data_IF_940180245554
#
_entry.id   IF_940180245554
#
_cell.length_a   1.000
_cell.length_b   1.000
_cell.length_c   1.000
_cell.angle_alpha   90.00
_cell.angle_beta   90.00
_cell.angle_gamma   90.00
#
_symmetry.space_group_name_H-M   'P 1'
#
loop_
_entity.id
_entity.type
_entity.pdbx_description
1 polymer ?
#
# COMPACT_ATOMS: atom_id res chain seq x y z
N UNK A 1 13.60 -6.74 9.18
CA UNK A 1 12.52 -7.74 9.51
C UNK A 1 12.39 -7.62 8.19
N UNK A 2 12.75 -8.63 7.07
CA UNK A 2 12.56 -8.85 5.42
C UNK A 2 11.04 -9.58 5.65
N UNK A 3 9.72 -8.75 5.02
CA UNK A 3 8.96 -9.82 4.92
C UNK A 3 8.70 -9.40 3.09
N UNK A 4 9.32 -10.13 2.15
CA UNK A 4 9.24 -10.35 0.78
C UNK A 4 8.64 -10.92 0.45
N UNK A 5 7.15 -10.52 0.22
CA UNK A 5 6.30 -11.11 -0.04
C UNK A 5 6.65 -11.34 -1.88
N UNK A 6 6.27 -12.56 -2.21
CA UNK A 6 6.96 -12.59 -3.72
C UNK A 6 6.22 -12.81 -5.05
N UNK A 7 4.36 -11.83 -4.90
CA UNK A 7 3.81 -11.99 -6.39
C UNK A 7 2.94 -10.90 -6.11
N UNK A 8 3.15 -9.73 -5.26
CA UNK A 8 2.38 -8.69 -5.71
C UNK A 8 3.55 -7.37 -6.12
N UNK A 9 3.02 -6.70 -6.88
CA UNK A 9 3.58 -5.41 -7.71
C UNK A 9 4.77 -5.62 -6.93
N UNK A 10 5.41 -5.78 -5.99
CA UNK A 10 6.29 -4.78 -4.92
C UNK A 10 7.68 -5.07 -5.54
N UNK A 11 7.96 -5.47 -6.42
CA UNK A 11 9.28 -5.67 -7.40
C UNK A 11 9.52 -3.73 -7.85
N UNK A 12 8.94 -3.43 -8.22
CA UNK A 12 8.95 -2.08 -8.99
C UNK A 12 8.77 -0.73 -7.94
N UNK A 13 8.03 -1.06 -6.96
CA UNK A 13 8.73 -0.57 -5.73
C UNK A 13 9.55 -0.99 -4.75
N UNK A 14 10.93 -0.74 -5.57
CA UNK A 14 12.12 -1.00 -4.10
C UNK A 14 12.54 0.31 -3.70
N UNK A 15 11.93 0.27 -2.70
CA UNK A 15 12.03 1.30 -1.65
C UNK A 15 13.38 1.50 -1.92
N UNK A 16 14.10 2.55 -2.36
CA UNK A 16 15.90 2.55 -2.34
C UNK A 16 15.78 3.96 -1.55
N UNK A 17 15.03 3.60 -0.18
CA UNK A 17 16.15 4.34 0.83
C UNK A 17 16.86 3.32 1.53
N UNK A 18 18.24 3.51 0.55
CA UNK A 18 19.63 3.28 1.25
C UNK A 18 19.86 4.28 2.09
N UNK A 19 19.29 4.27 3.47
CA UNK A 19 19.46 4.87 4.72
C UNK A 19 21.14 5.08 4.93
N UNK A 20 21.93 4.58 4.26
CA UNK A 20 23.60 4.35 4.51
C UNK A 20 23.94 5.65 3.95
N UNK A 21 23.42 6.14 2.97
CA UNK A 21 24.41 7.53 2.67
C UNK A 21 23.51 9.25 3.35
N UNK A 22 22.54 9.05 3.93
CA UNK A 22 21.73 10.60 4.28
C UNK A 22 22.20 10.85 5.56
N UNK A 23 23.32 10.24 6.53
CA UNK A 23 24.28 10.84 7.18
C UNK A 23 25.94 11.23 7.25
N UNK A 24 26.17 11.60 6.18
CA UNK A 24 27.47 12.22 6.42
C UNK A 24 27.07 14.12 6.77
N UNK A 25 27.35 14.43 7.52
CA UNK A 25 27.39 15.47 7.68
C UNK A 25 28.71 16.51 7.60
N UNK A 26 30.11 15.90 7.10
CA UNK A 26 30.97 16.24 6.82
C UNK A 26 31.49 16.43 5.47
N UNK A 27 30.57 16.79 4.37
CA UNK A 27 31.41 17.07 3.09
C UNK A 27 29.78 18.18 2.39
N UNK A 28 29.73 19.10 2.79
CA UNK A 28 29.83 20.26 1.62
C UNK A 28 28.98 20.23 0.63
N UNK A 29 27.78 19.54 0.75
CA UNK A 29 26.88 19.23 -0.25
C UNK A 29 25.62 18.97 -0.37
N UNK A 30 24.33 19.29 0.23
CA UNK A 30 23.35 18.57 0.29
C UNK A 30 22.48 18.46 -1.21
N UNK A 31 23.06 17.10 -1.40
CA UNK A 31 22.13 16.66 -2.69
C UNK A 31 20.58 16.65 -1.74
N UNK A 32 19.43 17.12 -1.62
CA UNK A 32 18.27 16.41 -1.56
C UNK A 32 17.48 16.75 -2.34
N UNK A 33 18.14 17.65 -3.38
CA UNK A 33 16.85 18.11 -4.72
C UNK A 33 16.56 16.78 -5.58
N UNK A 34 17.18 15.94 -6.04
CA UNK A 34 16.80 15.13 -7.10
C UNK A 34 16.00 13.75 -5.97
N UNK A 35 15.10 14.08 -4.51
CA UNK A 35 14.94 12.71 -3.99
C UNK A 35 13.55 13.25 -4.13
N UNK A 36 12.98 13.76 -4.93
CA UNK A 36 11.63 13.45 -5.42
C UNK A 36 11.48 11.62 -5.00
N UNK A 37 10.92 11.17 -4.15
CA UNK A 37 10.17 10.04 -3.73
C UNK A 37 10.62 9.22 -4.51
N UNK A 38 11.04 8.44 -5.27
CA UNK A 38 10.42 7.37 -6.37
C UNK A 38 9.07 6.55 -6.19
N UNK A 39 8.54 6.75 -5.10
CA UNK A 39 7.49 6.60 -4.54
C UNK A 39 6.22 7.24 -4.95
N UNK A 40 7.07 8.55 -5.47
CA UNK A 40 5.65 9.74 -5.63
C UNK A 40 5.20 9.21 -6.72
N UNK A 41 6.03 9.24 -7.88
CA UNK A 41 5.93 8.65 -9.19
C UNK A 41 5.14 7.29 -9.56
N UNK A 42 5.88 6.89 -8.71
CA UNK A 42 5.39 5.24 -8.65
C UNK A 42 3.49 4.90 -8.03
N UNK A 43 3.53 5.95 -6.98
CA UNK A 43 2.22 6.43 -6.43
C UNK A 43 0.93 6.55 -7.09
N UNK A 44 1.40 7.55 -8.10
CA UNK A 44 0.74 8.37 -8.73
C UNK A 44 0.05 7.89 -10.27
N UNK A 45 1.44 6.90 -10.31
CA UNK A 45 1.02 5.85 -11.91
C UNK A 45 -0.26 4.78 -11.17
N UNK A 46 0.38 4.31 -9.98
CA UNK A 46 -0.45 3.38 -9.58
C UNK A 46 -1.81 3.39 -9.28
N UNK A 47 -2.03 4.75 -8.97
CA UNK A 47 -2.79 5.47 -8.73
C UNK A 47 -4.02 5.72 -10.14
N UNK A 48 -3.67 6.20 -11.26
CA UNK A 48 -4.13 6.47 -12.50
C UNK A 48 -4.36 5.62 -12.91
N UNK A 49 -3.49 4.15 -12.82
CA UNK A 49 -3.84 2.59 -13.59
C UNK A 49 -4.94 1.89 -12.84
N UNK A 50 -5.49 2.30 -11.50
CA UNK A 50 -6.21 1.43 -11.06
C UNK A 50 -7.86 2.46 -11.01
N UNK A 51 -8.56 0.70 -11.36
CA UNK A 51 -9.85 1.35 -11.68
C UNK A 51 -10.64 1.06 -10.02
N UNK A 52 -9.81 1.35 -9.00
CA UNK A 52 -10.26 1.24 -7.44
C UNK A 52 -10.27 3.22 -7.21
N UNK A 53 -11.73 3.20 -7.35
CA UNK A 53 -12.06 5.17 -7.21
C UNK A 53 -11.83 5.16 -5.69
N UNK A 54 -11.58 4.54 -4.96
CA UNK A 54 -11.47 5.40 -3.15
C UNK A 54 -10.02 5.06 -3.31
N UNK A 55 -8.97 4.70 -4.18
CA UNK A 55 -7.72 4.87 -4.03
C UNK A 55 -7.38 5.84 -4.92
N UNK A 56 -7.94 5.97 -6.11
CA UNK A 56 -7.94 7.03 -6.93
C UNK A 56 -8.05 8.55 -6.26
N UNK A 57 -8.91 8.55 -4.81
CA UNK A 57 -9.21 9.76 -4.09
C UNK A 57 -8.57 9.74 -3.16
N UNK A 58 -8.06 8.76 -2.38
CA UNK A 58 -7.56 8.65 -0.87
C UNK A 58 -5.68 8.87 -1.19
N UNK A 59 -5.27 8.38 -2.02
CA UNK A 59 -3.87 8.20 -2.18
C UNK A 59 -3.13 9.16 -2.68
N UNK A 60 -4.15 10.86 -3.22
CA UNK A 60 -3.04 11.66 -3.85
C UNK A 60 -3.07 12.85 -2.71
N UNK A 61 -4.20 13.07 -1.86
CA UNK A 61 -3.24 13.65 -0.24
C UNK A 61 -2.47 12.60 0.05
N UNK A 62 -2.45 12.08 0.73
CA UNK A 62 -1.24 11.14 1.56
C UNK A 62 0.59 10.93 0.52
N UNK A 63 0.64 11.10 -0.41
CA UNK A 63 1.39 11.00 -1.23
C UNK A 63 1.73 12.94 -1.34
N UNK A 64 0.96 13.75 -1.46
CA UNK A 64 1.43 15.62 -1.28
C UNK A 64 1.71 15.53 0.30
N UNK A 65 1.24 14.84 1.26
CA UNK A 65 1.61 15.02 2.34
C UNK A 65 3.21 14.96 2.35
N UNK A 66 4.04 13.31 2.08
CA UNK A 66 5.23 12.89 2.15
C UNK A 66 5.37 13.77 1.13
N UNK A 67 5.80 14.45 0.05
CA UNK A 67 6.09 15.27 -0.72
C UNK A 67 6.52 16.46 -0.11
N UNK A 68 5.23 16.73 0.73
CA UNK A 68 5.78 18.29 1.61
C UNK A 68 5.96 18.35 3.00
N UNK A 69 6.34 16.89 3.42
CA UNK A 69 7.34 16.81 4.45
C UNK A 69 8.57 16.49 3.74
N UNK A 70 9.18 16.06 2.89
CA UNK A 70 10.36 16.20 2.51
C UNK A 70 10.88 17.49 1.94
N UNK A 71 10.10 18.06 1.74
CA UNK A 71 10.59 19.58 1.32
C UNK A 71 10.58 20.72 2.76
N UNK A 72 10.32 20.21 3.76
CA UNK A 72 10.44 20.72 5.16
C UNK A 72 10.68 19.98 5.85
N UNK A 73 11.62 19.08 5.41
CA UNK A 73 13.22 18.20 6.37
C UNK A 73 14.28 19.11 5.21
N UNK A 74 14.32 19.21 4.21
CA UNK A 74 15.18 20.19 3.07
C UNK A 74 15.32 21.03 3.72
N UNK A 75 14.48 22.02 3.72
CA UNK A 75 14.62 23.40 4.13
C UNK A 75 15.16 23.46 5.96
N UNK A 76 14.89 22.44 7.10
CA UNK A 76 15.11 21.88 8.07
C UNK A 76 16.69 21.95 8.22
N UNK A 77 17.22 21.38 7.45
CA UNK A 77 18.83 20.75 6.70
C UNK A 77 18.89 21.76 6.54
N UNK A 78 18.84 22.97 5.64
CA UNK A 78 19.36 24.17 4.98
C UNK A 78 19.29 25.20 5.73
N UNK A 79 18.53 25.46 6.56
CA UNK A 79 18.23 26.08 8.10
C UNK A 79 19.71 25.75 8.76
N UNK A 80 19.33 24.50 9.64
CA UNK A 80 20.52 23.77 10.62
C UNK A 80 22.08 24.28 10.00
N UNK A 81 22.07 24.31 9.01
CA UNK A 81 23.48 24.86 7.98
C UNK A 81 23.89 26.33 8.53
N UNK A 82 23.31 26.97 8.33
CA UNK A 82 23.60 28.24 8.92
C UNK A 82 23.47 29.06 10.26
N UNK A 83 22.66 28.12 11.18
CA UNK A 83 22.28 28.42 12.46
C UNK A 83 22.37 26.94 13.34
N UNK A 84 23.28 26.28 13.59
CA UNK A 84 22.79 25.22 14.15
C UNK A 84 22.18 24.99 15.43
N UNK A 85 22.10 26.44 16.12
CA UNK A 85 20.77 26.58 16.96
C UNK A 85 19.44 26.93 16.67
N UNK A 86 19.01 27.32 15.57
CA UNK A 86 17.67 27.58 15.15
C UNK A 86 16.64 27.15 15.18
N UNK A 87 15.88 27.28 16.67
CA UNK A 87 14.97 27.14 16.80
C UNK A 87 13.43 27.05 16.14
N UNK A 88 13.55 27.76 14.98
CA UNK A 88 12.86 27.74 13.59
C UNK A 88 12.49 26.00 13.04
N UNK A 89 13.81 26.26 12.40
CA UNK A 89 14.60 24.86 12.50
C UNK A 89 14.32 23.56 12.91
N UNK A 90 14.88 23.09 13.82
CA UNK A 90 14.10 22.35 14.57
C UNK A 90 12.95 21.94 14.88
N UNK A 91 11.95 22.55 14.72
CA UNK A 91 10.85 22.44 14.51
C UNK A 91 10.07 22.14 13.02
N UNK A 92 10.40 22.54 11.68
CA UNK A 92 10.97 22.17 10.67
C UNK A 92 11.01 20.53 10.51
N UNK A 93 12.34 20.24 11.15
CA UNK A 93 12.80 18.95 11.46
C UNK A 93 11.86 17.78 11.95
N UNK A 94 11.31 18.32 12.99
CA UNK A 94 10.66 17.46 13.85
C UNK A 94 9.00 17.20 13.07
N UNK A 95 8.55 18.56 12.64
CA UNK A 95 7.18 18.07 11.76
C UNK A 95 7.34 17.83 10.31
N UNK A 96 8.35 18.21 9.75
CA UNK A 96 9.09 17.26 8.59
C UNK A 96 8.70 15.35 8.51
N UNK A 97 9.58 15.49 9.99
CA UNK A 97 10.28 13.77 10.01
C UNK A 97 8.48 12.97 10.72
N UNK A 98 7.46 13.88 11.46
CA UNK A 98 6.32 13.23 11.60
C UNK A 98 5.64 13.27 10.62
N UNK A 99 5.43 13.90 9.64
CA UNK A 99 4.95 13.97 8.05
C UNK A 99 5.38 12.83 7.37
N UNK A 100 6.36 12.73 7.09
CA UNK A 100 6.51 11.71 6.38
C UNK A 100 6.26 10.10 6.97
N UNK A 101 6.31 10.11 8.17
CA UNK A 101 5.95 8.84 8.78
C UNK A 101 4.03 8.43 8.75
N UNK A 102 3.15 9.81 8.70
CA UNK A 102 2.21 9.65 8.63
C UNK A 102 1.56 9.49 7.25
N UNK A 103 2.33 10.09 6.22
CA UNK A 103 2.46 10.26 5.14
C UNK A 103 2.55 8.93 4.70
N UNK A 104 3.43 8.04 4.56
CA UNK A 104 4.03 6.81 4.34
C UNK A 104 2.90 5.68 5.12
N UNK A 105 2.66 5.81 6.68
CA UNK A 105 1.44 5.14 6.92
C UNK A 105 -0.11 5.03 6.18
N UNK A 106 -0.42 6.35 5.58
CA UNK A 106 -1.40 6.98 4.85
C UNK A 106 -1.48 5.89 3.44
N UNK A 107 -0.25 6.11 3.12
CA UNK A 107 0.09 5.43 1.25
C UNK A 107 -0.23 3.88 1.91
N UNK A 108 0.42 3.08 2.60
CA UNK A 108 0.50 1.63 2.55
C UNK A 108 -0.85 1.33 3.42
N UNK A 109 -1.65 2.44 4.07
CA UNK A 109 -3.40 1.82 4.25
C UNK A 109 -3.72 1.77 3.25
N UNK A 110 -3.67 2.81 2.20
CA UNK A 110 -4.58 2.96 0.70
C UNK A 110 -4.12 1.94 0.09
N UNK A 111 -3.28 1.53 -0.01
CA UNK A 111 -3.11 0.37 -0.89
C UNK A 111 -3.48 -0.98 -0.39
N UNK A 112 -3.41 -1.00 1.07
CA UNK A 112 -4.14 -2.48 1.75
C UNK A 112 -5.25 -2.48 1.64
N UNK A 113 -5.73 -1.17 1.49
CA UNK A 113 -7.51 -1.69 1.37
C UNK A 113 -7.80 -1.87 -0.01
N UNK A 114 -7.19 -1.00 -0.79
CA UNK A 114 -7.38 -1.41 -2.26
C UNK A 114 -7.02 -3.04 -2.37
N UNK A 115 -6.49 -3.56 -1.67
CA UNK A 115 -6.04 -5.20 -2.00
C UNK A 115 -7.17 -5.88 -1.31
N UNK A 116 -7.58 -5.26 0.34
CA UNK A 116 -8.60 -5.73 0.63
C UNK A 116 -10.10 -6.04 -0.01
N UNK A 117 -10.40 -4.52 -0.75
CA UNK A 117 -11.64 -4.56 -1.28
C UNK A 117 -11.98 -5.63 -2.66
N UNK A 118 -10.88 -5.71 -3.34
CA UNK A 118 -10.81 -6.78 -4.30
C UNK A 118 -11.12 -7.94 -4.01
N UNK A 119 -10.76 -8.59 -2.81
CA UNK A 119 -11.06 -9.98 -2.06
C UNK A 119 -12.27 -10.00 -2.19
N UNK A 120 -12.77 -8.42 -1.21
CA UNK A 120 -14.41 -8.64 -0.95
C UNK A 120 -14.98 -8.75 -1.68
N UNK A 121 -14.79 -8.13 -2.99
CA UNK A 121 -15.27 -8.70 -4.71
C UNK A 121 -15.80 -9.91 -5.06
N UNK A 122 -14.41 -10.36 -5.00
CA UNK A 122 -14.53 -11.56 -5.37
C UNK A 122 -15.48 -12.86 -4.71
N UNK A 123 -15.44 -12.34 -2.82
CA UNK A 123 -16.24 -13.14 -2.35
C UNK A 123 -17.72 -12.57 -2.30
N UNK A 124 -17.91 -11.79 -2.69
CA UNK A 124 -19.85 -11.26 -3.25
C UNK A 124 -19.62 -12.02 -4.60
N UNK A 125 -19.26 -11.93 -5.08
CA UNK A 125 -19.44 -12.33 -6.69
C UNK A 125 -19.72 -14.10 -6.70
N UNK A 126 -19.14 -14.98 -5.49
CA UNK A 126 -19.06 -16.34 -4.74
C UNK A 126 -20.74 -16.18 -4.29
N UNK A 127 -20.77 -15.29 -3.24
CA UNK A 127 -22.23 -15.12 -3.11
C UNK A 127 -23.42 -15.02 -3.95
N UNK A 128 -23.31 -13.96 -4.72
CA UNK A 128 -24.17 -13.94 -5.87
C UNK A 128 -24.74 -15.15 -6.60
N UNK A 129 -23.46 -15.62 -7.20
CA UNK A 129 -23.90 -17.29 -7.47
C UNK A 129 -24.49 -18.10 -6.92
N UNK A 130 -23.81 -18.09 -5.67
CA UNK A 130 -25.09 -19.26 -4.59
C UNK A 130 -26.06 -19.22 -4.52
N UNK A 131 -26.61 -17.68 -4.61
CA UNK A 131 -27.75 -17.36 -4.66
C UNK A 131 -29.00 -17.94 -5.86
N UNK A 132 -28.10 -17.90 -6.61
CA UNK A 132 -28.80 -18.92 -8.19
C UNK A 132 -28.65 -20.25 -8.07
N UNK A 133 -28.15 -20.61 -7.03
CA UNK A 133 -28.07 -22.25 -6.89
C UNK A 133 -29.07 -22.84 -6.59
N UNK A 134 -30.10 -21.89 -6.16
CA UNK A 134 -31.66 -22.30 -5.38
C UNK A 134 -32.36 -22.04 -6.31
N UNK A 135 -32.61 -22.08 -7.82
CA UNK A 135 -34.00 -21.83 -8.70
C UNK A 135 -33.14 -23.16 -9.80
N UNK A 136 -32.48 -23.22 -10.01
CA UNK A 136 -31.20 -25.12 -10.81
C UNK A 136 -32.55 -26.00 -11.06
N UNK A 137 -33.32 -25.87 -12.41
CA UNK A 137 -34.11 -27.30 -12.44
C UNK A 137 -33.39 -28.12 -13.38
N UNK A 138 -32.45 -27.76 -13.86
CA UNK A 138 -31.78 -28.97 -14.92
C UNK A 138 -30.88 -29.21 -14.56
N UNK A 139 -29.76 -30.52 -15.14
CA UNK A 139 -28.41 -31.24 -14.81
C UNK A 139 -27.21 -30.07 -15.77
N UNK A 140 -28.22 -29.44 -17.28
CA UNK A 140 -26.79 -28.61 -17.99
C UNK A 140 -27.30 -26.97 -17.25
N UNK A 141 -28.13 -27.17 -16.50
CA UNK A 141 -27.79 -25.30 -15.80
C UNK A 141 -26.91 -25.83 -15.17
N UNK A 142 -27.26 -27.34 -13.97
CA UNK A 142 -26.42 -27.01 -12.74
C UNK A 142 -24.37 -27.24 -13.38
N UNK A 143 -24.67 -27.93 -14.24
CA UNK A 143 -23.28 -27.96 -15.20
C UNK A 143 -22.54 -26.85 -15.14
N UNK A 144 -23.18 -25.60 -15.98
CA UNK A 144 -22.80 -24.63 -16.26
C UNK A 144 -22.36 -23.33 -15.07
N UNK A 145 -23.50 -23.82 -14.27
CA UNK A 145 -23.27 -22.96 -12.26
C UNK A 145 -22.06 -23.71 -12.30
N UNK A 146 -21.60 -25.13 -11.94
CA UNK A 146 -20.17 -25.52 -11.60
C UNK A 146 -19.18 -24.93 -12.52
N UNK A 147 -19.34 -25.03 -13.42
CA UNK A 147 -18.08 -24.57 -14.43
C UNK A 147 -17.90 -22.40 -14.16
N UNK A 148 -18.74 -22.16 -14.06
CA UNK A 148 -18.67 -20.58 -13.70
C UNK A 148 -18.52 -20.47 -12.33
N UNK A 149 -18.90 -20.66 -11.36
CA UNK A 149 -18.50 -20.77 -10.01
C UNK A 149 -16.98 -20.75 -9.58
N UNK A 150 -16.86 -22.49 -10.11
CA UNK A 150 -15.39 -22.97 -9.69
C UNK A 150 -14.58 -21.87 -9.63
N UNK A 151 -13.95 -21.70 -11.31
CA UNK A 151 -13.15 -20.28 -11.16
C UNK A 151 -13.34 -18.96 -10.09
N UNK A 152 -13.83 -18.49 -9.36
CA UNK A 152 -14.08 -17.83 -8.76
C UNK A 152 -13.93 -18.44 -7.36
N UNK A 153 -14.39 -19.57 -7.00
CA UNK A 153 -14.18 -20.64 -5.40
C UNK A 153 -12.04 -20.62 -5.81
N UNK A 154 -12.03 -21.14 -6.64
CA UNK A 154 -10.33 -20.96 -6.60
C UNK A 154 -9.45 -20.14 -6.40
N UNK A 155 -10.32 -18.75 -7.10
CA UNK A 155 -9.46 -17.71 -6.92
C UNK A 155 -9.59 -16.97 -5.54
N UNK A 156 -10.63 -17.13 -4.93
CA UNK A 156 -10.57 -16.80 -3.82
C UNK A 156 -10.28 -16.99 -2.24
N UNK A 157 -9.98 -18.54 -2.95
CA UNK A 157 -9.19 -19.79 -2.05
C UNK A 157 -7.87 -19.27 -1.96
N UNK A 158 -7.31 -18.88 -2.92
CA UNK A 158 -6.11 -18.34 -3.37
C UNK A 158 -5.90 -17.10 -2.56
N UNK A 159 -6.23 -16.20 -3.56
CA UNK A 159 -6.30 -14.36 -2.80
C UNK A 159 -6.57 -14.30 -1.06
N UNK A 160 -7.34 -15.14 -0.10
CA UNK A 160 -7.30 -15.53 1.26
C UNK A 160 -6.16 -16.00 2.22
N UNK A 161 -6.39 -17.47 1.39
CA UNK A 161 -4.63 -18.04 1.54
C UNK A 161 -3.81 -17.08 1.39
N UNK A 162 -3.52 -16.29 0.66
CA UNK A 162 -2.25 -15.66 0.55
C UNK A 162 -2.48 -13.70 1.04
N UNK A 163 -3.60 -13.66 1.91
CA UNK A 163 -4.34 -12.67 2.85
C UNK A 163 -3.75 -12.89 4.08
N UNK A 164 -3.60 -14.24 4.22
CA UNK A 164 -3.43 -14.24 5.48
C UNK A 164 -2.26 -14.44 6.06
N UNK A 165 -1.40 -15.19 5.18
CA UNK A 165 -0.05 -14.97 5.43
C UNK A 165 0.52 -13.30 5.57
N UNK A 166 0.08 -12.79 5.00
CA UNK A 166 0.42 -11.34 5.15
C UNK A 166 -0.06 -10.61 6.35
N UNK A 167 -1.04 -11.06 7.13
CA UNK A 167 -1.30 -10.71 8.37
C UNK A 167 -0.68 -10.44 9.99
N UNK A 168 -0.56 -9.57 10.44
CA UNK A 168 0.43 -9.79 11.76
C UNK A 168 0.10 -10.19 12.58
N UNK A 169 -1.36 -9.92 13.24
CA UNK A 169 -2.46 -10.72 13.83
C UNK A 169 -2.66 -12.05 13.62
N UNK A 170 -1.97 -12.87 14.68
CA UNK A 170 -2.23 -14.39 14.59
C UNK A 170 -3.85 -14.84 14.83
N UNK A 171 -4.50 -14.16 15.66
CA UNK A 171 -5.97 -14.38 15.56
C UNK A 171 -6.79 -14.20 14.31
N UNK A 172 -6.20 -13.27 13.77
CA UNK A 172 -7.24 -12.46 12.39
C UNK A 172 -6.70 -13.67 11.66
N UNK A 173 -5.27 -14.18 11.06
CA UNK A 173 -4.70 -15.07 10.59
C UNK A 173 -5.54 -17.18 10.91
N UNK A 174 -5.43 -17.29 11.86
CA UNK A 174 -6.35 -18.11 12.33
C UNK A 174 -7.92 -18.31 12.03
N UNK A 175 -8.82 -17.04 12.11
CA UNK A 175 -9.79 -17.04 11.73
C UNK A 175 -9.80 -17.25 10.28
N UNK A 176 -9.03 -16.92 9.08
CA UNK A 176 -9.15 -17.10 8.35
C UNK A 176 -8.46 -18.41 7.39
N UNK A 177 -8.10 -19.21 7.97
CA UNK A 177 -7.50 -20.64 8.01
C UNK A 177 -8.74 -21.56 8.67
N UNK A 178 -9.58 -21.34 9.54
CA UNK A 178 -10.64 -21.76 9.70
C UNK A 178 -11.54 -22.20 9.25
N UNK A 179 -11.47 -21.39 7.81
CA UNK A 179 -12.29 -21.97 6.65
C UNK A 179 -12.02 -22.64 5.43
N UNK A 180 -11.30 -23.18 5.63
CA UNK A 180 -10.29 -24.41 4.69
C UNK A 180 -10.65 -25.74 5.74
#
# INVERSE_FOLDING_TARGET
>A
MRVLCGHCKWRQLRLGFELDECIDVDDGRPSFADATPLSGIVGYDTCDSSDDRILQQDMPPALQRVENSSRLLEDACHMLKGDPYSVPARKKLIDGARGILQGTSALLLCFDESEVRKIIRGCRKVLDYLAVAEVIESIDDLAQFVKDITPWLSRVSSDVSNRQAELTHQVHRDILCSLE
#
